data_IF_971402883061
#
_entry.id   IF_971402883061
#
_cell.length_a   1.000
_cell.length_b   1.000
_cell.length_c   1.000
_cell.angle_alpha   90.00
_cell.angle_beta   90.00
_cell.angle_gamma   90.00
#
_symmetry.space_group_name_H-M   'P 1'
#
loop_
_entity.id
_entity.type
_entity.pdbx_description
1 polymer ?
#
# COMPACT_ATOMS: atom_id res chain seq x y z
N UNK A 1 7.48 -8.17 21.04
CA UNK A 1 6.09 -8.86 20.07
C UNK A 1 4.85 -8.95 20.83
N UNK A 2 4.08 -7.61 20.41
CA UNK A 2 2.55 -8.30 21.01
C UNK A 2 1.66 -9.11 19.98
N UNK A 3 0.80 -9.61 20.25
CA UNK A 3 -0.50 -9.95 20.11
C UNK A 3 -1.38 -8.90 19.55
N UNK A 4 -2.02 -8.69 17.91
CA UNK A 4 -2.89 -8.06 17.58
C UNK A 4 -3.87 -8.18 19.08
N UNK A 5 -4.79 -7.01 18.76
CA UNK A 5 -5.78 -7.09 19.71
C UNK A 5 -6.81 -6.14 18.75
N UNK A 6 -8.14 -6.09 19.26
CA UNK A 6 -9.13 -5.13 18.56
C UNK A 6 -9.06 -3.99 18.73
N UNK A 7 -9.25 -3.19 17.95
CA UNK A 7 -8.97 -2.11 17.47
C UNK A 7 -7.71 -1.74 16.74
N UNK A 8 -6.61 -2.92 17.01
CA UNK A 8 -5.51 -2.45 15.92
C UNK A 8 -5.68 -1.98 14.39
N UNK A 9 -4.93 -1.47 14.03
CA UNK A 9 -5.57 -0.56 12.85
C UNK A 9 -4.11 -1.34 12.03
N UNK A 10 -3.98 -1.93 11.29
CA UNK A 10 -3.07 -2.87 10.21
C UNK A 10 -3.22 -2.33 8.85
N UNK A 11 -1.93 -2.43 8.10
CA UNK A 11 -1.49 -2.10 6.84
C UNK A 11 -1.31 -4.19 6.13
N UNK A 12 -1.45 -4.10 4.63
CA UNK A 12 -0.82 -4.91 4.05
C UNK A 12 -0.36 -3.80 2.64
N UNK A 13 1.09 -4.02 2.29
CA UNK A 13 1.33 -3.85 0.93
C UNK A 13 1.80 -4.37 -0.05
N UNK A 14 0.87 -4.57 -0.78
CA UNK A 14 1.80 -5.84 -2.50
C UNK A 14 1.89 -4.71 -3.48
N UNK A 15 3.11 -5.68 -4.08
CA UNK A 15 3.63 -5.04 -5.65
C UNK A 15 3.41 -6.01 -7.00
N UNK A 16 3.47 -6.15 -7.99
CA UNK A 16 3.30 -6.52 -8.85
C UNK A 16 4.70 -6.96 -9.84
N UNK A 17 5.72 -7.38 -8.90
CA UNK A 17 7.21 -7.21 -10.02
C UNK A 17 7.76 -5.39 -9.54
N UNK A 18 9.10 -5.46 -10.08
CA UNK A 18 9.85 -4.42 -9.42
C UNK A 18 9.02 -3.23 -9.85
N UNK A 19 8.61 -3.67 -11.43
CA UNK A 19 7.73 -2.11 -12.23
C UNK A 19 7.05 -1.29 -11.84
N UNK A 20 6.06 -1.86 -11.09
CA UNK A 20 4.62 -1.79 -10.61
C UNK A 20 4.36 -0.56 -9.43
N UNK A 21 3.41 -0.21 -9.00
CA UNK A 21 2.90 0.49 -8.26
C UNK A 21 2.82 -0.50 -6.89
N UNK A 22 3.35 0.06 -5.52
CA UNK A 22 3.17 -0.35 -4.11
C UNK A 22 1.51 -0.16 -3.77
N UNK A 23 0.78 -1.21 -3.65
CA UNK A 23 -0.72 -1.04 -3.60
C UNK A 23 -1.07 -0.89 -1.62
N UNK A 24 -1.31 -0.26 -1.06
CA UNK A 24 -1.36 -0.19 0.24
C UNK A 24 -2.49 -0.73 0.41
N UNK A 25 -3.45 -1.41 1.33
CA UNK A 25 -4.73 -2.34 2.12
C UNK A 25 -4.69 -1.56 3.06
N UNK A 26 -5.62 -1.02 4.10
CA UNK A 26 -5.95 -0.64 5.03
C UNK A 26 -6.90 -1.51 5.90
N UNK A 27 -7.00 -1.75 6.99
CA UNK A 27 -7.83 -2.29 8.11
C UNK A 27 -8.02 -2.41 9.36
N UNK A 28 -8.59 -2.75 9.87
CA UNK A 28 -8.68 -2.62 11.41
C UNK A 28 -9.34 -4.42 11.82
N UNK A 29 -8.51 -5.18 13.33
CA UNK A 29 -8.84 -5.60 13.91
C UNK A 29 -9.99 -5.78 14.83
N UNK A 30 -11.26 -6.57 14.13
CA UNK A 30 -12.73 -6.41 14.71
C UNK A 30 -12.76 -7.80 15.96
N UNK A 31 -12.40 -8.78 15.74
CA UNK A 31 -12.15 -9.87 16.68
C UNK A 31 -11.14 -10.24 16.26
N UNK A 32 -10.79 -11.45 18.02
CA UNK A 32 -9.76 -12.14 17.90
C UNK A 32 -10.07 -13.05 19.00
N UNK A 33 -9.09 -14.36 18.67
CA UNK A 33 -9.28 -15.44 19.12
C UNK A 33 -7.89 -16.05 19.61
N UNK A 34 -7.99 -17.26 20.33
CA UNK A 34 -6.26 -18.14 21.02
C UNK A 34 -5.38 -17.72 19.67
N UNK A 35 -5.72 -17.82 18.77
CA UNK A 35 -4.99 -18.23 17.78
C UNK A 35 -4.93 -16.77 16.09
N UNK A 36 -6.50 -16.70 16.02
CA UNK A 36 -6.45 -15.39 14.87
C UNK A 36 -6.71 -14.04 15.22
N UNK A 37 -6.68 -13.40 14.91
CA UNK A 37 -7.04 -12.31 14.13
C UNK A 37 -7.80 -11.90 13.16
N UNK A 38 -9.00 -11.66 13.01
CA UNK A 38 -9.98 -10.91 12.05
C UNK A 38 -10.12 -9.59 11.95
N UNK A 39 -9.79 -8.92 10.55
CA UNK A 39 -9.59 -7.83 10.28
C UNK A 39 -11.35 -7.36 9.66
N UNK A 40 -11.58 -6.40 9.89
CA UNK A 40 -13.04 -5.67 9.04
C UNK A 40 -13.29 -6.31 7.53
N UNK A 41 -12.45 -6.41 6.95
CA UNK A 41 -12.54 -7.19 5.22
C UNK A 41 -12.79 -8.54 5.52
N UNK A 42 -12.75 -9.30 6.79
CA UNK A 42 -13.08 -10.90 6.86
C UNK A 42 -11.54 -11.16 6.72
N UNK A 43 -10.16 -10.78 6.36
CA UNK A 43 -9.05 -11.18 6.46
C UNK A 43 -8.88 -12.09 8.01
N UNK A 44 -8.01 -12.93 7.55
CA UNK A 44 -7.84 -14.14 9.10
C UNK A 44 -6.58 -13.83 8.75
N UNK A 45 -6.07 -13.43 10.18
CA UNK A 45 -4.04 -13.34 10.63
C UNK A 45 -4.22 -14.52 11.41
N UNK A 46 -3.01 -15.04 11.30
CA UNK A 46 -2.11 -15.74 12.63
C UNK A 46 -2.16 -14.63 13.63
N UNK A 47 -2.87 -14.50 14.90
CA UNK A 47 -1.76 -13.86 15.76
C UNK A 47 -0.90 -14.04 16.97
N UNK A 48 0.11 -14.25 15.84
CA UNK A 48 1.24 -14.41 16.37
C UNK A 48 2.27 -13.87 15.44
N UNK A 49 2.82 -12.51 15.90
CA UNK A 49 4.12 -11.83 15.46
C UNK A 49 4.65 -12.16 14.79
N UNK A 50 5.37 -11.95 13.17
CA UNK A 50 6.58 -12.64 13.15
C UNK A 50 7.38 -11.27 12.68
N UNK A 51 8.95 -11.67 12.44
CA UNK A 51 9.49 -10.81 11.70
C UNK A 51 9.58 -10.83 10.05
N UNK A 52 9.04 -9.44 9.58
CA UNK A 52 9.47 -9.71 7.69
C UNK A 52 10.64 -9.25 7.80
N UNK A 53 11.05 -10.66 6.85
CA UNK A 53 12.34 -10.22 6.43
C UNK A 53 11.98 -9.39 5.06
N UNK A 54 11.03 -9.01 4.75
CA UNK A 54 10.93 -8.05 3.47
C UNK A 54 10.67 -6.77 3.84
N UNK A 55 10.29 -6.42 5.01
CA UNK A 55 10.13 -4.82 6.09
C UNK A 55 11.09 -4.92 6.96
N UNK A 56 11.43 -5.61 7.25
CA UNK A 56 12.33 -5.45 8.65
C UNK A 56 11.12 -5.44 9.70
N UNK A 57 9.74 -5.17 9.74
CA UNK A 57 8.53 -5.04 10.76
C UNK A 57 8.01 -6.17 10.79
N UNK A 58 7.64 -5.75 12.37
CA UNK A 58 6.31 -6.61 12.71
C UNK A 58 5.16 -7.59 11.84
N UNK A 59 5.15 -8.41 11.13
CA UNK A 59 4.54 -8.77 10.49
C UNK A 59 3.26 -10.46 11.05
N UNK A 60 2.03 -10.04 10.53
CA UNK A 60 1.15 -11.26 10.94
C UNK A 60 0.94 -11.83 9.48
N UNK A 61 1.16 -13.02 9.61
CA UNK A 61 0.28 -14.24 8.28
C UNK A 61 -1.27 -14.37 8.57
N UNK A 62 -1.39 -13.73 6.83
CA UNK A 62 -2.76 -14.26 6.60
C UNK A 62 -2.66 -16.14 6.34
N UNK A 63 -3.96 -17.10 7.16
CA UNK A 63 -3.62 -17.64 8.06
C UNK A 63 -4.06 -19.04 6.58
N UNK A 64 -4.20 -18.73 5.48
CA UNK A 64 -4.53 -19.54 4.58
C UNK A 64 -3.35 -19.26 3.20
N UNK A 65 -2.20 -18.02 3.19
CA UNK A 65 -1.69 -17.53 2.60
C UNK A 65 -0.32 -17.05 3.25
N UNK A 66 0.25 -17.66 4.25
CA UNK A 66 1.66 -17.48 5.02
C UNK A 66 2.45 -16.69 4.39
N UNK A 67 2.65 -16.13 3.15
CA UNK A 67 3.77 -15.55 2.40
C UNK A 67 3.06 -13.94 2.21
N UNK A 68 1.78 -13.59 2.83
CA UNK A 68 0.87 -12.46 3.19
C UNK A 68 1.19 -11.97 4.24
N UNK A 69 1.15 -10.60 4.62
CA UNK A 69 1.84 -10.59 5.87
C UNK A 69 0.83 -8.96 5.81
N UNK A 70 0.04 -8.93 6.79
CA UNK A 70 0.07 -7.71 7.67
C UNK A 70 0.45 -7.01 8.55
N UNK A 71 0.64 -5.76 8.30
CA UNK A 71 1.50 -4.94 9.42
C UNK A 71 0.73 -4.00 10.64
N UNK A 72 1.40 -3.62 11.67
CA UNK A 72 0.65 -2.70 12.27
C UNK A 72 0.90 -1.22 11.56
N UNK A 73 -0.09 -0.66 11.58
CA UNK A 73 0.04 0.65 10.77
C UNK A 73 0.57 1.80 11.63
N UNK A 74 1.53 2.81 10.90
CA UNK A 74 2.78 3.29 11.48
C UNK A 74 2.21 4.75 10.54
N UNK A 75 2.84 5.98 10.93
CA UNK A 75 2.62 7.18 10.55
C UNK A 75 3.39 7.14 9.40
N UNK A 76 4.30 6.11 9.29
CA UNK A 76 5.64 5.90 8.17
C UNK A 76 5.06 5.66 6.88
N UNK A 77 4.33 4.25 7.20
CA UNK A 77 3.20 3.58 6.33
C UNK A 77 1.96 4.70 5.40
N UNK A 78 1.77 5.41 6.48
CA UNK A 78 0.42 6.30 6.00
C UNK A 78 1.12 6.89 5.09
N UNK A 79 2.06 7.65 5.34
CA UNK A 79 2.97 8.68 4.04
C UNK A 79 3.35 7.97 3.01
N UNK A 80 3.75 6.72 2.92
CA UNK A 80 4.35 6.25 1.91
C UNK A 80 3.17 5.63 1.09
N UNK A 81 2.28 5.24 2.11
CA UNK A 81 0.29 5.06 1.03
C UNK A 81 -0.04 6.27 0.29
N UNK A 82 0.20 7.36 1.16
CA UNK A 82 -0.25 8.50 0.49
C UNK A 82 0.27 9.17 -0.72
N UNK A 83 2.07 8.74 -0.91
CA UNK A 83 3.14 9.39 -1.66
C UNK A 83 2.17 8.25 -3.19
N UNK A 84 2.14 6.92 -2.77
CA UNK A 84 2.30 5.59 -3.95
C UNK A 84 0.69 5.91 -4.49
N UNK A 85 -0.53 6.21 -3.84
CA UNK A 85 -1.44 6.94 -4.43
C UNK A 85 -1.55 7.79 -4.95
N UNK A 86 -0.83 8.92 -4.93
CA UNK A 86 -0.74 9.90 -5.93
C UNK A 86 -0.31 9.79 -6.96
N UNK A 87 0.96 8.47 -7.23
CA UNK A 87 1.31 7.94 -8.69
C UNK A 87 0.32 7.62 -9.03
N UNK A 88 0.16 6.38 -8.70
CA UNK A 88 -1.48 5.86 -9.10
C UNK A 88 -2.28 6.55 -9.90
N UNK A 89 -2.54 7.53 -8.82
CA UNK A 89 -3.41 8.72 -9.54
C UNK A 89 -3.23 9.21 -10.56
N UNK A 90 -2.02 10.11 -10.69
CA UNK A 90 -1.38 10.33 -11.93
C UNK A 90 -1.32 9.94 -13.11
N UNK A 91 -0.83 8.51 -12.97
CA UNK A 91 -0.92 7.94 -14.04
C UNK A 91 -1.87 7.12 -14.88
N UNK A 92 -3.15 6.67 -13.86
CA UNK A 92 -4.25 6.58 -14.01
C UNK A 92 -5.06 7.73 -15.04
N UNK A 93 -4.56 8.81 -14.70
CA UNK A 93 -5.39 10.07 -15.15
C UNK A 93 -4.73 10.01 -16.40
N UNK A 94 -3.68 9.96 -16.72
CA UNK A 94 -2.54 10.08 -18.41
C UNK A 94 -3.40 8.72 -18.90
N UNK A 95 -3.48 7.74 -18.52
CA UNK A 95 -4.01 6.62 -19.01
C UNK A 95 -5.55 6.57 -19.94
N UNK A 96 -5.75 7.30 -18.80
CA UNK A 96 -7.46 6.86 -18.96
C UNK A 96 -7.95 8.87 -19.72
N UNK A 97 -7.48 9.70 -19.66
CA UNK A 97 -7.75 11.52 -20.69
C UNK A 97 -7.62 11.17 -21.71
N UNK A 98 -8.32 11.12 -22.63
CA UNK A 98 -8.04 11.78 -24.08
C UNK A 98 -7.43 13.37 -24.28
N UNK A 99 -6.45 13.45 -24.80
CA UNK A 99 -6.00 14.88 -24.76
C UNK A 99 -6.11 15.12 -26.36
N UNK A 100 -6.55 16.19 -26.23
CA UNK A 100 -6.38 16.78 -27.68
C UNK A 100 -5.29 17.32 -28.21
N UNK A 101 -5.20 18.08 -29.62
CA UNK A 101 -3.41 18.23 -29.84
C UNK A 101 -3.03 19.43 -29.21
N UNK A 102 -4.00 20.25 -28.83
CA UNK A 102 -3.41 21.23 -27.92
C UNK A 102 -2.67 21.09 -26.52
N UNK A 103 -3.58 20.09 -26.02
CA UNK A 103 -3.40 20.15 -24.84
C UNK A 103 -1.81 19.11 -25.02
N UNK A 104 -1.94 18.37 -25.39
CA UNK A 104 -0.70 18.13 -26.02
C UNK A 104 0.55 19.07 -26.40
N UNK A 105 0.59 19.44 -27.31
CA UNK A 105 1.45 20.97 -27.55
C UNK A 105 1.57 21.38 -26.32
N UNK A 106 0.95 22.10 -25.56
CA UNK A 106 0.97 22.56 -23.94
C UNK A 106 1.99 21.42 -22.88
N UNK A 107 1.74 20.09 -22.74
CA UNK A 107 2.19 19.29 -21.88
C UNK A 107 3.90 19.60 -22.62
N UNK A 108 4.06 19.08 -23.90
CA UNK A 108 5.46 18.75 -24.76
C UNK A 108 6.32 20.54 -23.81
N UNK A 109 5.72 21.57 -24.32
CA UNK A 109 6.30 22.37 -23.95
C UNK A 109 6.87 22.96 -22.84
N UNK A 110 5.68 22.36 -21.87
CA UNK A 110 5.93 22.21 -20.28
C UNK A 110 7.34 21.54 -20.08
N UNK A 111 7.40 20.77 -20.66
CA UNK A 111 8.21 19.63 -20.16
C UNK A 111 9.97 19.89 -20.94
N UNK A 112 9.98 20.28 -21.88
CA UNK A 112 10.61 20.86 -22.93
C UNK A 112 11.77 22.15 -21.97
N UNK A 113 10.63 23.33 -21.68
CA UNK A 113 11.52 24.14 -21.17
C UNK A 113 11.62 23.91 -19.74
N UNK A 114 11.36 22.89 -19.00
CA UNK A 114 11.98 22.62 -17.53
C UNK A 114 13.22 21.61 -18.08
N UNK A 115 13.73 20.70 -19.09
CA UNK A 115 14.56 20.29 -19.15
C UNK A 115 15.93 21.07 -20.02
N UNK A 116 15.50 22.60 -19.84
CA UNK A 116 16.39 23.33 -20.68
C UNK A 116 16.62 24.35 -19.21
N UNK A 117 16.26 23.99 -18.14
CA UNK A 117 16.64 24.97 -16.86
C UNK A 117 17.01 24.10 -16.16
N UNK A 118 17.24 22.93 -16.16
CA UNK A 118 17.99 21.92 -14.96
C UNK A 118 19.44 21.39 -15.58
#
# INVERSE_FOLDING_TARGET
MEKLKIGDKVYNARQNGFADFIRYTFSEVVETTKTLAILKDGTRLINIPKISYITEDIGYSVSRKKGVHWHLVSLQAIRNAQIENQKIAASDWFDTKEFSLAEKQWIYKLFKERTETE
#
